data_IF_325798094269
#
_entry.id   IF_325798094269
#
_cell.length_a   1.000
_cell.length_b   1.000
_cell.length_c   1.000
_cell.angle_alpha   90.00
_cell.angle_beta   90.00
_cell.angle_gamma   90.00
#
_symmetry.space_group_name_H-M   'P 1'
#
loop_
_entity.id
_entity.type
_entity.pdbx_description
1 polymer ?
#
# COMPACT_ATOMS: atom_id res chain seq x y z
N UNK A 1 -17.81 5.36 -10.57
CA UNK A 1 -16.11 5.25 -10.82
C UNK A 1 -15.56 5.78 -9.89
N UNK A 2 -14.33 5.53 -9.65
CA UNK A 2 -13.12 6.50 -8.31
C UNK A 2 -13.17 8.03 -8.93
N UNK A 3 -12.72 7.81 -10.11
CA UNK A 3 -12.24 9.06 -10.57
C UNK A 3 -13.17 10.30 -10.44
N UNK A 4 -14.72 10.12 -10.42
CA UNK A 4 -15.96 10.75 -10.25
C UNK A 4 -15.61 11.50 -8.80
N UNK A 5 -14.71 11.23 -8.26
CA UNK A 5 -14.53 11.80 -6.81
C UNK A 5 -13.98 13.51 -6.66
N UNK A 6 -12.99 13.26 -8.04
CA UNK A 6 -12.11 14.26 -8.44
C UNK A 6 -12.54 15.26 -9.12
N UNK A 7 -13.78 14.96 -9.74
CA UNK A 7 -14.39 15.89 -10.96
C UNK A 7 -15.08 17.63 -10.05
N UNK A 8 -15.29 17.36 -8.64
CA UNK A 8 -15.51 18.64 -7.82
C UNK A 8 -14.43 19.74 -7.98
N UNK A 9 -13.21 19.29 -7.95
CA UNK A 9 -12.08 19.64 -7.85
C UNK A 9 -11.79 20.76 -8.61
N UNK A 10 -11.10 21.90 -7.86
CA UNK A 10 -10.43 22.77 -8.90
C UNK A 10 -8.97 23.30 -8.70
N UNK A 11 -8.61 23.87 -9.83
CA UNK A 11 -7.05 24.09 -9.60
C UNK A 11 -6.03 24.29 -8.27
N UNK A 12 -6.34 24.94 -7.57
CA UNK A 12 -6.02 25.30 -6.25
C UNK A 12 -6.12 24.06 -5.22
N UNK A 13 -6.48 22.83 -5.88
CA UNK A 13 -6.47 21.33 -5.08
C UNK A 13 -5.64 20.66 -5.51
N UNK A 14 -5.27 19.64 -4.67
CA UNK A 14 -4.29 18.42 -5.24
C UNK A 14 -5.18 17.17 -5.01
N UNK A 15 -4.76 16.50 -6.42
CA UNK A 15 -4.96 15.14 -5.92
C UNK A 15 -3.99 14.51 -6.29
N UNK A 16 -3.64 13.51 -5.27
CA UNK A 16 -2.40 12.47 -5.78
C UNK A 16 -3.02 11.06 -5.99
N UNK A 17 -1.80 10.80 -6.82
CA UNK A 17 -2.15 9.80 -7.94
C UNK A 17 -1.13 8.77 -7.88
N UNK A 18 -1.49 7.45 -8.13
CA UNK A 18 -0.09 6.72 -8.29
C UNK A 18 0.47 6.44 -9.50
N UNK A 19 1.53 6.57 -9.37
CA UNK A 19 2.53 6.90 -11.10
C UNK A 19 2.73 5.18 -11.55
N UNK A 20 2.79 4.48 -10.60
CA UNK A 20 3.15 2.60 -11.13
C UNK A 20 1.85 2.43 -11.91
N UNK A 21 0.64 3.02 -11.83
CA UNK A 21 -0.58 2.46 -12.68
C UNK A 21 -0.83 3.25 -13.55
N UNK A 22 -1.07 2.74 -14.90
CA UNK A 22 -1.40 3.39 -16.09
C UNK A 22 -2.72 4.17 -15.88
N UNK A 23 -3.70 3.65 -15.16
CA UNK A 23 -5.31 3.88 -15.25
C UNK A 23 -4.59 5.50 -14.62
N UNK A 24 -4.16 5.61 -13.54
CA UNK A 24 -4.00 6.84 -12.81
C UNK A 24 -3.25 8.17 -13.44
N UNK A 25 -2.03 7.45 -14.13
CA UNK A 25 -1.37 8.53 -15.34
C UNK A 25 -2.97 8.93 -15.89
N UNK A 26 -3.50 8.19 -16.44
CA UNK A 26 -4.25 8.97 -17.62
C UNK A 26 -5.30 10.00 -16.70
N UNK A 27 -5.69 9.18 -15.57
CA UNK A 27 -6.46 10.27 -14.74
C UNK A 27 -5.93 11.60 -14.51
N UNK A 28 -4.46 11.41 -13.97
CA UNK A 28 -3.95 12.63 -13.99
C UNK A 28 -3.96 14.17 -15.31
N UNK A 29 -3.77 13.41 -16.65
CA UNK A 29 -4.02 13.91 -17.44
C UNK A 29 -5.38 14.60 -17.67
N UNK A 30 -6.37 14.27 -17.17
CA UNK A 30 -7.79 14.77 -17.31
C UNK A 30 -8.58 15.43 -16.11
N UNK A 31 -7.28 15.17 -14.78
CA UNK A 31 -7.44 15.93 -13.57
C UNK A 31 -7.53 17.56 -13.84
N UNK A 32 -8.89 18.20 -13.40
CA UNK A 32 -8.75 19.69 -12.62
C UNK A 32 -7.95 20.17 -11.99
N UNK A 33 -7.60 19.78 -10.63
CA UNK A 33 -7.01 19.14 -9.58
C UNK A 33 -5.36 19.33 -10.19
N UNK A 34 -4.22 20.35 -9.41
CA UNK A 34 -2.76 19.60 -9.93
C UNK A 34 -2.45 18.47 -8.96
N UNK A 35 -2.08 17.24 -10.42
CA UNK A 35 -1.83 16.08 -9.96
C UNK A 35 -0.84 16.18 -9.04
N UNK A 36 -0.36 15.70 -8.10
CA UNK A 36 0.94 14.69 -7.31
C UNK A 36 1.01 13.35 -7.92
N UNK A 37 1.75 12.87 -8.03
CA UNK A 37 1.69 11.66 -8.54
C UNK A 37 2.71 11.28 -7.07
N UNK A 38 2.78 10.04 -6.90
CA UNK A 38 3.87 9.33 -6.05
C UNK A 38 3.98 7.78 -6.93
N UNK A 39 5.27 7.33 -6.58
CA UNK A 39 6.11 5.89 -7.28
C UNK A 39 6.47 5.51 -6.33
N UNK A 40 6.78 3.42 -6.36
CA UNK A 40 7.27 2.92 -5.67
C UNK A 40 8.55 2.63 -6.75
N UNK A 41 8.15 2.26 -7.74
CA UNK A 41 9.19 0.90 -8.47
C UNK A 41 9.79 2.77 -9.40
N UNK A 42 9.70 3.74 -9.89
CA UNK A 42 10.03 4.58 -10.56
C UNK A 42 10.44 5.67 -9.54
N UNK A 43 11.73 6.40 -10.42
CA UNK A 43 12.28 7.68 -9.67
C UNK A 43 11.17 9.04 -10.62
N UNK A 44 10.98 10.12 -9.92
CA UNK A 44 10.02 11.48 -10.25
C UNK A 44 10.78 12.59 -9.91
N UNK A 45 10.46 13.21 -10.63
CA UNK A 45 11.39 14.35 -10.56
C UNK A 45 10.57 15.53 -9.35
N UNK A 46 9.23 15.54 -9.16
CA UNK A 46 8.47 15.92 -8.16
C UNK A 46 7.72 14.93 -7.81
N UNK A 47 7.01 14.61 -6.87
CA UNK A 47 6.05 13.89 -5.79
C UNK A 47 6.64 13.47 -5.09
N UNK A 48 5.91 11.67 -4.14
CA UNK A 48 6.41 11.42 -3.42
C UNK A 48 7.28 10.16 -4.06
N UNK A 49 8.25 9.76 -3.61
CA UNK A 49 8.96 8.10 -4.01
C UNK A 49 9.77 7.58 -3.31
N UNK A 50 9.62 5.95 -3.37
CA UNK A 50 10.62 4.99 -2.61
C UNK A 50 11.63 5.03 -3.16
N UNK A 51 12.52 5.56 -2.73
CA UNK A 51 13.97 5.32 -3.03
C UNK A 51 14.79 4.52 -2.52
N UNK A 52 15.24 3.36 -3.09
CA UNK A 52 15.74 2.31 -2.01
C UNK A 52 15.06 1.81 -0.94
N UNK A 53 15.19 2.06 0.23
CA UNK A 53 14.44 1.51 1.39
C UNK A 53 13.82 3.18 1.74
N UNK A 54 13.69 4.65 1.40
CA UNK A 54 13.33 5.35 2.18
C UNK A 54 12.42 6.04 1.54
N UNK A 55 11.31 6.62 2.00
CA UNK A 55 10.34 7.11 1.74
C UNK A 55 10.23 9.00 1.34
N UNK A 56 10.35 9.84 0.45
CA UNK A 56 10.80 10.77 0.18
C UNK A 56 9.94 11.41 -0.46
N UNK A 57 9.74 12.77 -0.04
CA UNK A 57 9.10 13.97 -0.79
C UNK A 57 9.81 14.90 -1.07
N UNK A 58 9.67 14.95 -2.60
CA UNK A 58 10.48 15.75 -3.80
C UNK A 58 9.48 16.92 -3.89
N UNK A 59 10.10 18.38 -3.58
CA UNK A 59 9.18 19.13 -4.26
C UNK A 59 10.33 20.59 -4.08
N UNK A 60 10.23 21.37 -6.13
CA UNK A 60 10.82 22.81 -5.79
C UNK A 60 12.26 22.71 -5.86
N UNK A 61 12.11 21.58 -6.44
CA UNK A 61 14.04 20.70 -6.62
C UNK A 61 14.33 20.14 -5.33
N UNK A 62 14.12 20.17 -4.03
CA UNK A 62 14.25 20.12 -2.85
C UNK A 62 13.93 18.70 -2.46
N UNK A 63 14.83 17.59 -1.51
CA UNK A 63 14.08 16.82 -1.12
C UNK A 63 14.13 16.19 0.64
N UNK A 64 12.65 15.70 0.90
CA UNK A 64 12.34 15.50 1.82
C UNK A 64 12.61 14.12 2.07
N UNK A 65 13.49 13.17 3.03
CA UNK A 65 13.67 12.04 3.58
C UNK A 65 12.49 12.04 4.64
N UNK A 66 10.94 11.18 4.62
CA UNK A 66 9.94 10.99 5.69
C UNK A 66 10.48 9.99 7.11
N UNK A 67 10.84 8.74 6.22
CA UNK A 67 11.21 7.75 7.25
C UNK A 67 11.56 6.45 6.16
N UNK A 68 12.19 4.85 7.06
CA UNK A 68 12.80 3.94 5.92
C UNK A 68 11.34 2.80 6.02
N UNK A 69 11.43 1.86 5.08
CA UNK A 69 10.67 0.79 4.88
C UNK A 69 11.08 -0.14 6.52
N UNK A 70 12.20 -0.27 7.10
CA UNK A 70 12.60 -0.47 8.10
C UNK A 70 11.60 -0.37 9.63
N UNK A 71 12.05 1.29 9.49
CA UNK A 71 10.88 1.62 10.39
C UNK A 71 8.97 1.80 10.31
N UNK A 72 9.18 0.91 9.82
CA UNK A 72 7.49 1.15 9.39
C UNK A 72 7.23 -0.31 9.88
N UNK A 73 5.94 -0.38 10.33
CA UNK A 73 5.36 -2.03 11.20
C UNK A 73 4.68 -2.43 10.11
N UNK A 74 3.91 -1.67 9.08
CA UNK A 74 3.34 -2.36 8.26
C UNK A 74 4.07 -3.73 7.26
N UNK A 75 3.73 -4.50 6.74
CA UNK A 75 4.07 -5.75 5.79
C UNK A 75 3.60 -5.55 4.66
N UNK A 76 4.65 -5.75 3.87
CA UNK A 76 3.99 -6.12 1.82
C UNK A 76 3.84 -4.41 1.54
N UNK A 77 4.85 -4.71 0.34
CA UNK A 77 4.85 -3.84 -0.71
C UNK A 77 3.71 -2.35 -0.98
N UNK A 78 2.34 -3.14 -0.82
CA UNK A 78 1.33 -2.62 -1.21
C UNK A 78 0.95 -1.51 -0.05
N UNK A 79 1.04 -1.72 1.10
CA UNK A 79 1.67 -0.74 2.05
C UNK A 79 2.32 0.44 1.86
N UNK A 80 3.63 -0.07 1.52
CA UNK A 80 4.42 1.00 0.97
C UNK A 80 3.79 2.41 0.26
N UNK A 81 2.74 1.62 -1.00
CA UNK A 81 1.94 2.26 -2.18
C UNK A 81 1.17 3.48 -1.04
N UNK A 82 0.77 2.57 -0.08
CA UNK A 82 -0.49 3.02 0.79
C UNK A 82 0.39 4.50 1.55
N UNK A 83 1.40 3.96 1.99
CA UNK A 83 2.36 4.90 2.67
C UNK A 83 2.18 6.20 2.08
N UNK A 84 3.29 6.08 0.48
CA UNK A 84 3.66 6.86 -0.18
C UNK A 84 1.96 7.87 -0.56
N UNK A 85 0.95 7.46 -0.66
CA UNK A 85 -0.47 8.42 -0.95
C UNK A 85 -0.68 8.96 0.37
N UNK A 86 -0.53 8.17 1.61
CA UNK A 86 -0.81 8.97 3.22
C UNK A 86 -0.16 10.13 3.20
N UNK A 87 1.37 10.08 2.96
CA UNK A 87 2.31 11.10 3.06
C UNK A 87 2.36 12.03 1.83
N UNK A 88 1.99 11.81 0.79
CA UNK A 88 1.40 13.08 -0.41
C UNK A 88 0.19 13.47 -0.16
N UNK A 89 -0.90 12.96 0.79
CA UNK A 89 -1.88 13.43 0.93
C UNK A 89 -1.61 14.63 2.41
N UNK A 90 -0.99 14.18 3.17
CA UNK A 90 -0.99 14.83 4.45
C UNK A 90 -0.11 16.36 4.53
N UNK A 91 1.33 15.76 3.24
CA UNK A 91 1.61 16.98 3.14
C UNK A 91 1.32 18.13 2.29
N UNK A 92 0.57 17.48 1.48
CA UNK A 92 -0.11 18.81 0.26
C UNK A 92 -1.50 19.43 1.51
N UNK A 93 -1.76 18.91 2.58
CA UNK A 93 -2.76 19.48 3.26
C UNK A 93 -2.29 20.51 4.37
N UNK A 94 -0.72 20.39 4.71
CA UNK A 94 -0.26 21.11 5.63
C UNK A 94 0.79 20.86 6.69
N UNK A 95 0.45 19.00 6.44
CA UNK A 95 1.46 18.63 8.11
C UNK A 95 2.31 18.86 8.04
N UNK A 96 3.24 18.91 9.27
CA UNK A 96 4.82 19.02 9.40
C UNK A 96 5.12 17.66 8.83
N UNK A 97 6.40 17.57 8.19
CA UNK A 97 7.11 16.28 7.96
C UNK A 97 7.37 15.36 9.09
N UNK A 98 7.59 15.78 10.23
CA UNK A 98 8.32 15.30 11.57
C UNK A 98 6.81 14.54 11.85
N UNK A 99 5.72 15.36 11.74
CA UNK A 99 4.34 14.50 12.14
C UNK A 99 4.18 13.25 11.40
N UNK A 100 4.01 13.83 10.32
CA UNK A 100 3.88 12.71 9.13
C UNK A 100 4.66 11.33 9.66
N UNK A 101 5.98 11.73 9.60
CA UNK A 101 6.97 10.53 10.58
C UNK A 101 6.51 9.58 11.25
N UNK A 102 6.40 10.37 12.21
CA UNK A 102 5.79 9.88 13.49
C UNK A 102 4.53 9.19 13.44
N UNK A 103 3.45 9.53 12.71
CA UNK A 103 2.18 8.60 12.47
C UNK A 103 2.59 7.60 11.62
N UNK A 104 3.39 7.58 10.54
CA UNK A 104 4.03 6.50 9.72
C UNK A 104 4.49 5.74 10.30
N UNK A 105 5.55 5.34 11.31
CA UNK A 105 6.63 4.94 12.33
C UNK A 105 5.27 4.38 13.08
N UNK A 106 4.47 5.19 13.75
CA UNK A 106 3.38 4.25 15.23
C UNK A 106 2.61 3.52 14.33
N UNK A 107 1.79 3.65 13.19
CA UNK A 107 0.84 3.43 12.36
C UNK A 107 1.03 1.89 12.57
N UNK A 108 0.15 0.61 13.21
CA UNK A 108 -0.32 -0.67 12.99
C UNK A 108 -0.84 -1.27 11.79
N UNK A 109 -1.03 -1.79 11.26
CA UNK A 109 -2.14 -2.62 10.63
C UNK A 109 -3.74 -2.66 11.29
N UNK A 110 -4.14 -2.25 9.94
CA UNK A 110 -5.87 -1.71 10.32
C UNK A 110 -5.90 -3.34 10.75
N UNK A 111 -7.18 -3.60 12.07
CA UNK A 111 -7.76 -4.89 12.87
C UNK A 111 -8.04 -5.88 11.08
N UNK A 112 -7.55 -7.26 11.12
CA UNK A 112 -7.99 -7.96 10.07
C UNK A 112 -7.41 -8.01 8.96
N UNK A 113 -6.25 -6.69 8.49
CA UNK A 113 -5.68 -7.10 7.59
C UNK A 113 -4.27 -7.03 7.83
N UNK A 114 -3.62 -8.43 7.13
CA UNK A 114 -2.73 -8.92 7.71
C UNK A 114 -1.92 -8.21 9.42
N UNK A 115 -2.68 -8.73 9.85
CA UNK A 115 -2.35 -8.40 11.62
C UNK A 115 -1.74 -9.14 11.94
N UNK A 116 -0.59 -8.83 12.46
CA UNK A 116 -0.12 -9.77 13.93
C UNK A 116 -0.57 -9.70 14.67
N UNK A 117 -1.11 -11.18 15.26
CA UNK A 117 -1.88 -11.39 16.30
C UNK A 117 -0.72 -12.01 17.49
N UNK A 118 0.03 -12.98 17.42
CA UNK A 118 0.84 -13.86 18.08
C UNK A 118 2.17 -14.39 17.93
N UNK A 119 2.96 -14.70 18.71
CA UNK A 119 4.15 -15.48 18.07
C UNK A 119 4.02 -17.21 19.47
N UNK A 120 3.91 -18.17 18.92
CA UNK A 120 3.36 -18.84 19.94
C UNK A 120 4.78 -20.04 19.45
N UNK A 121 5.30 -20.99 20.01
CA UNK A 121 6.69 -21.36 19.64
C UNK A 121 7.58 -21.37 18.34
N UNK A 122 7.99 -19.95 18.34
CA UNK A 122 8.26 -19.38 17.11
C UNK A 122 7.64 -19.68 15.83
N UNK A 123 6.56 -19.64 15.82
CA UNK A 123 4.90 -19.68 15.13
C UNK A 123 4.34 -18.29 14.99
N UNK A 124 4.95 -16.98 14.01
CA UNK A 124 3.85 -16.28 14.20
C UNK A 124 2.70 -16.45 13.03
N UNK A 125 1.67 -15.87 14.39
CA UNK A 125 0.09 -15.60 13.55
C UNK A 125 -0.34 -14.49 13.22
N UNK A 126 -1.17 -14.74 12.33
CA UNK A 126 -1.62 -13.60 11.22
C UNK A 126 -3.02 -13.59 10.80
N UNK A 127 -3.57 -12.31 10.92
CA UNK A 127 -5.49 -12.33 10.94
C UNK A 127 -5.45 -11.43 9.89
N UNK A 128 -5.98 -11.60 8.66
CA UNK A 128 -6.19 -11.48 7.20
C UNK A 128 -7.80 -11.13 7.13
N UNK A 129 -8.23 -12.02 7.82
CA UNK A 129 -9.99 -12.15 7.55
C UNK A 129 -10.80 -10.51 6.22
N UNK A 130 -9.91 -9.87 6.55
CA UNK A 130 -10.65 -8.71 5.45
C UNK A 130 -9.80 -9.05 4.11
N UNK A 131 -9.27 -10.11 4.10
CA UNK A 131 -8.39 -10.40 2.46
C UNK A 131 -10.21 -11.18 1.97
N UNK A 132 -11.31 -10.55 1.64
CA UNK A 132 -12.24 -10.96 1.05
C UNK A 132 -12.70 -11.35 -0.41
N UNK A 133 -11.87 -11.37 -1.10
CA UNK A 133 -11.24 -11.53 -2.68
C UNK A 133 -10.00 -11.92 -3.30
N UNK A 134 -9.66 -12.02 -4.13
CA UNK A 134 -8.74 -13.36 -4.48
C UNK A 134 -7.56 -11.65 -4.74
N UNK A 135 -7.40 -10.89 -4.87
CA UNK A 135 -6.69 -10.04 -5.09
C UNK A 135 -5.93 -9.60 -3.77
N UNK A 136 -6.39 -9.25 -2.89
CA UNK A 136 -6.45 -9.19 -1.55
C UNK A 136 -5.54 -10.11 -1.11
N UNK A 137 -6.36 -11.68 -1.23
CA UNK A 137 -5.82 -12.76 -0.56
C UNK A 137 -4.16 -12.70 -0.83
N UNK A 138 -4.00 -12.72 -2.37
CA UNK A 138 -2.86 -12.67 -2.99
C UNK A 138 -1.74 -11.82 -2.45
N UNK A 139 -2.12 -10.25 -2.19
CA UNK A 139 -1.16 -9.63 -1.50
C UNK A 139 -1.08 -9.70 0.22
N UNK A 140 -1.78 -10.67 0.79
CA UNK A 140 -1.78 -11.30 1.85
C UNK A 140 -0.49 -12.15 1.74
N UNK A 141 -0.56 -13.04 0.85
CA UNK A 141 0.31 -13.87 0.84
C UNK A 141 1.87 -13.58 0.34
N UNK A 142 1.72 -12.50 -0.32
CA UNK A 142 2.90 -11.76 -1.23
C UNK A 142 3.32 -10.89 0.11
N UNK A 143 2.75 -10.58 0.93
CA UNK A 143 3.27 -9.91 2.22
C UNK A 143 4.30 -10.69 3.00
N UNK A 144 4.04 -12.39 3.22
CA UNK A 144 4.58 -13.41 4.19
C UNK A 144 5.95 -13.40 3.35
N UNK A 145 7.10 -13.23 4.55
CA UNK A 145 8.33 -13.49 4.54
C UNK A 145 9.09 -14.95 4.89
N UNK A 146 7.88 -16.27 5.75
CA UNK A 146 8.35 -16.75 5.64
C UNK A 146 7.67 -17.96 5.07
N UNK A 147 8.01 -19.16 5.14
CA UNK A 147 6.94 -20.27 4.88
C UNK A 147 5.92 -20.31 5.77
N UNK A 148 4.21 -20.43 4.67
CA UNK A 148 3.16 -20.11 5.42
C UNK A 148 2.13 -21.28 5.37
N UNK A 149 1.55 -21.68 6.59
CA UNK A 149 0.38 -22.31 6.98
C UNK A 149 -0.70 -20.94 6.06
N UNK A 150 -1.40 -21.69 5.07
CA UNK A 150 -2.88 -21.10 4.81
C UNK A 150 -4.13 -21.14 5.03
N UNK A 151 -4.95 -20.61 6.07
CA UNK A 151 -5.91 -21.06 6.24
C UNK A 151 -7.21 -19.93 5.37
N UNK A 152 -7.82 -20.73 4.50
CA UNK A 152 -8.68 -19.74 3.56
C UNK A 152 -9.59 -20.70 3.46
N UNK A 153 -11.07 -20.06 2.75
CA UNK A 153 -12.04 -20.14 2.85
C UNK A 153 -13.23 -19.51 2.63
N UNK A 154 -14.51 -19.91 2.83
CA UNK A 154 -15.86 -19.11 3.04
C UNK A 154 -16.68 -18.94 1.90
N UNK A 155 -17.81 -17.78 1.52
CA UNK A 155 -18.77 -17.82 0.42
C UNK A 155 -17.82 -17.54 -0.99
N UNK A 156 -17.85 -18.56 -1.25
CA UNK A 156 -17.25 -18.60 -2.86
C UNK A 156 -18.38 -17.48 -3.79
N UNK A 157 -17.52 -16.28 -4.09
CA UNK A 157 -18.32 -15.26 -5.03
C UNK A 157 -17.93 -15.61 -6.80
N UNK A 158 -17.76 -17.29 -7.11
CA UNK A 158 -17.67 -17.28 -8.59
C UNK A 158 -16.50 -16.21 -9.21
N UNK A 159 -15.49 -16.69 -7.96
CA UNK A 159 -14.08 -15.80 -8.89
C UNK A 159 -12.77 -17.12 -9.37
N UNK A 160 -12.34 -16.45 -9.88
CA UNK A 160 -10.97 -17.23 -10.56
C UNK A 160 -10.03 -17.45 -9.18
N UNK A 161 -9.57 -18.15 -9.24
CA UNK A 161 -8.49 -18.78 -8.07
C UNK A 161 -7.13 -19.08 -8.41
N UNK A 162 -6.60 -19.49 -10.08
CA UNK A 162 -6.01 -18.95 -10.52
C UNK A 162 -4.47 -18.27 -10.35
N UNK A 163 -4.55 -17.10 -10.53
CA UNK A 163 -3.89 -16.46 -9.66
C UNK A 163 -3.57 -16.04 -8.36
N UNK A 164 -3.79 -16.49 -7.67
CA UNK A 164 -4.30 -16.57 -5.68
C UNK A 164 -3.57 -18.35 -5.70
N UNK A 165 -3.66 -19.03 -6.73
CA UNK A 165 -3.10 -20.04 -6.58
C UNK A 165 -1.74 -20.55 -6.84
N UNK A 166 -1.16 -19.49 -8.54
CA UNK A 166 -0.37 -18.89 -8.59
C UNK A 166 0.80 -18.42 -7.35
N UNK A 167 0.03 -17.32 -6.56
CA UNK A 167 1.21 -16.07 -5.75
C UNK A 167 1.13 -17.23 -4.64
N UNK A 168 0.62 -18.45 -4.43
CA UNK A 168 1.71 -18.98 -3.40
C UNK A 168 3.37 -19.03 -3.20
N UNK A 169 3.74 -19.21 -5.38
CA UNK A 169 5.21 -19.46 -5.27
C UNK A 169 6.00 -20.33 -4.32
N UNK A 170 5.36 -21.17 -3.79
CA UNK A 170 6.48 -22.01 -3.00
C UNK A 170 6.33 -21.72 -1.23
N UNK A 171 6.08 -19.92 -0.91
CA UNK A 171 5.52 -19.76 0.67
C UNK A 171 4.43 -20.71 0.89
N UNK A 172 3.29 -20.44 0.24
CA UNK A 172 2.55 -21.30 1.17
C UNK A 172 2.92 -22.99 1.18
N UNK A 173 3.20 -23.71 2.33
CA UNK A 173 3.61 -24.77 2.16
C UNK A 173 1.85 -25.98 2.42
N UNK A 174 1.07 -25.47 3.15
CA UNK A 174 -0.07 -26.22 3.24
C UNK A 174 -1.29 -25.43 3.80
N UNK A 175 -2.34 -25.50 2.74
CA UNK A 175 -3.80 -24.84 2.31
C UNK A 175 -4.94 -25.60 3.59
N UNK A 176 -5.24 -25.29 4.30
CA UNK A 176 -6.46 -25.64 5.12
C UNK A 176 -7.85 -24.75 4.31
N UNK A 177 -8.57 -25.38 3.60
CA UNK A 177 -10.03 -24.84 3.35
C UNK A 177 -11.15 -24.97 4.33
N UNK A 178 -12.16 -24.16 4.43
CA UNK A 178 -12.79 -24.05 5.73
C UNK A 178 -13.86 -23.53 4.89
#
# INVERSE_FOLDING_TARGET
TKFSISKKQNKEQVIVLNYDDPITREMAKKATARPVMFSRLEELDEGIVLRGDTFIIKEDGKELPVCTTSEIKLLGSHNHENILAAIGITYYMGVPVEQIRDAVMKFTAVEHRIEYVDTVDGVDYYNDSKGTNPDAAIKGIQAMNRPTLLIGGGYDKQSSYDEWIEAFDGKVRYLILI
#
